data_IF_916984114492
#
_entry.id   IF_916984114492
#
_cell.length_a   1.000
_cell.length_b   1.000
_cell.length_c   1.000
_cell.angle_alpha   90.00
_cell.angle_beta   90.00
_cell.angle_gamma   90.00
#
_symmetry.space_group_name_H-M   'P 1'
#
loop_
_entity.id
_entity.type
_entity.pdbx_description
1 polymer ?
#
# COMPACT_ATOMS: atom_id res chain seq x y z
N UNK A 1 -8.54 8.62 56.82
CA UNK A 1 -7.93 8.40 55.85
C UNK A 1 -8.76 7.95 54.75
N UNK A 2 -9.57 8.58 53.69
CA UNK A 2 -10.16 7.82 52.62
C UNK A 2 -9.33 7.50 51.36
N UNK A 3 -9.33 6.32 51.33
CA UNK A 3 -8.53 5.77 49.93
C UNK A 3 -9.11 5.82 48.63
N UNK A 4 -8.62 6.81 47.43
CA UNK A 4 -9.82 6.70 45.99
C UNK A 4 -9.12 5.07 45.54
N UNK A 5 -9.71 4.19 45.14
CA UNK A 5 -9.45 3.04 44.26
C UNK A 5 -9.19 3.05 43.03
N UNK A 6 -8.07 2.32 42.94
CA UNK A 6 -7.70 2.64 41.58
C UNK A 6 -8.84 2.51 40.03
N UNK A 7 -8.65 3.22 39.42
CA UNK A 7 -9.72 3.15 38.42
C UNK A 7 -9.23 1.73 37.67
N UNK A 8 -11.21 0.99 37.23
CA UNK A 8 -11.07 -1.06 36.60
C UNK A 8 -10.63 -0.92 35.86
N UNK A 9 -10.25 -0.15 34.67
CA UNK A 9 -9.49 -0.05 33.45
C UNK A 9 -8.50 -0.90 33.34
N UNK A 10 -7.11 -0.27 34.44
CA UNK A 10 -6.09 -0.32 35.03
C UNK A 10 -5.68 -1.76 34.84
N UNK A 11 -6.66 -2.36 35.70
CA UNK A 11 -7.24 -4.33 35.89
C UNK A 11 -7.02 -5.06 35.12
N UNK A 12 -7.36 -4.40 33.58
CA UNK A 12 -7.34 -4.97 32.28
C UNK A 12 -6.45 -4.92 31.33
N UNK A 13 -5.84 -4.20 31.74
CA UNK A 13 -4.51 -3.89 30.89
C UNK A 13 -3.41 -4.56 31.07
N UNK A 14 -3.25 -6.03 30.11
CA UNK A 14 -2.27 -6.77 29.58
C UNK A 14 -0.67 -6.33 29.55
N UNK A 15 0.61 -6.73 30.02
CA UNK A 15 1.62 -6.11 28.81
C UNK A 15 1.55 -6.14 27.37
N UNK A 16 2.29 -5.14 27.16
CA UNK A 16 1.80 -5.37 25.50
C UNK A 16 3.31 -6.38 25.22
N UNK A 17 2.63 -7.45 24.14
CA UNK A 17 3.89 -8.04 23.19
C UNK A 17 5.00 -8.30 23.09
N UNK A 18 5.51 -9.06 23.63
CA UNK A 18 7.31 -8.77 23.42
C UNK A 18 7.57 -8.44 22.23
N UNK A 19 8.29 -7.50 21.82
CA UNK A 19 8.66 -7.36 20.11
C UNK A 19 9.91 -7.77 20.39
N UNK A 20 9.96 -8.25 19.15
CA UNK A 20 11.28 -8.77 18.16
C UNK A 20 12.38 -7.97 17.68
N UNK A 21 13.55 -7.71 17.88
CA UNK A 21 14.43 -6.46 17.20
C UNK A 21 14.49 -7.70 15.57
N UNK A 22 13.92 -6.65 14.56
CA UNK A 22 14.28 -7.44 13.43
C UNK A 22 15.23 -6.29 12.24
N UNK A 23 16.31 -7.28 11.75
CA UNK A 23 17.40 -6.58 10.97
C UNK A 23 16.81 -5.30 10.46
N UNK A 24 18.00 -4.68 10.69
CA UNK A 24 18.09 -3.24 9.87
C UNK A 24 17.90 -2.85 8.42
N UNK A 25 17.06 -3.29 7.64
CA UNK A 25 17.34 -2.10 6.23
C UNK A 25 16.72 -1.27 5.96
N UNK A 26 18.60 -0.65 4.94
CA UNK A 26 18.07 1.07 4.48
C UNK A 26 17.67 0.79 3.15
N UNK A 27 17.28 1.61 2.29
CA UNK A 27 17.84 2.29 1.04
C UNK A 27 18.76 3.17 1.02
N UNK A 28 19.43 3.01 -0.11
CA UNK A 28 20.59 3.82 -0.41
C UNK A 28 20.36 3.81 -2.08
N UNK A 29 21.03 5.21 -2.52
CA UNK A 29 21.07 5.49 -4.02
C UNK A 29 22.39 5.01 -4.40
N UNK A 30 22.93 3.85 -5.35
CA UNK A 30 23.66 3.45 -6.37
C UNK A 30 24.56 4.55 -7.14
N UNK A 31 25.74 5.40 -6.74
CA UNK A 31 25.83 6.02 -7.50
C UNK A 31 25.97 5.99 -8.54
N UNK A 32 26.34 4.82 -9.43
CA UNK A 32 26.64 4.54 -10.87
C UNK A 32 25.59 4.42 -11.62
N UNK A 33 24.26 3.76 -10.71
CA UNK A 33 23.20 3.24 -11.76
C UNK A 33 21.95 4.26 -10.97
N UNK A 34 22.31 5.41 -10.01
CA UNK A 34 20.95 5.82 -9.70
C UNK A 34 19.84 4.92 -9.33
N UNK A 35 19.68 3.91 -9.08
CA UNK A 35 18.64 2.77 -8.84
C UNK A 35 18.75 2.92 -7.39
N UNK A 36 17.91 2.50 -6.48
CA UNK A 36 17.56 2.20 -5.32
C UNK A 36 18.24 0.82 -5.08
N UNK A 37 18.67 0.75 -3.74
CA UNK A 37 19.27 -0.60 -3.44
C UNK A 37 19.03 -0.77 -1.89
N UNK A 38 19.09 -1.88 -1.29
CA UNK A 38 18.56 -2.14 0.10
C UNK A 38 19.82 -2.57 0.68
N UNK A 39 20.60 -2.13 1.95
CA UNK A 39 21.90 -2.47 2.33
C UNK A 39 21.45 -2.94 3.71
N UNK A 40 21.68 -3.96 4.35
CA UNK A 40 22.04 -4.52 5.51
C UNK A 40 23.05 -3.52 6.81
N UNK A 41 22.50 -4.12 7.71
CA UNK A 41 23.60 -3.04 9.39
C UNK A 41 25.61 -3.30 8.59
N UNK A 42 25.49 -4.22 8.18
CA UNK A 42 26.99 -4.49 7.54
C UNK A 42 27.43 -4.03 5.89
N UNK A 43 26.13 -2.70 5.64
CA UNK A 43 26.66 -2.14 4.23
C UNK A 43 26.37 -2.92 2.95
N UNK A 44 26.13 -4.79 3.22
CA UNK A 44 25.91 -5.37 1.94
C UNK A 44 24.53 -5.09 1.23
N UNK A 45 24.67 -5.39 -0.21
CA UNK A 45 23.23 -5.08 -0.72
C UNK A 45 22.83 -6.59 -0.62
N UNK A 46 21.37 -6.02 -0.40
CA UNK A 46 20.13 -7.33 -0.56
C UNK A 46 18.97 -6.91 -1.23
N UNK A 47 18.58 -8.20 -1.77
CA UNK A 47 17.26 -8.63 -2.18
C UNK A 47 16.12 -8.67 -1.50
N UNK A 48 14.81 -7.72 -1.52
CA UNK A 48 14.64 -7.62 -0.80
C UNK A 48 13.05 -8.50 -1.66
N UNK A 49 13.36 -9.50 -1.99
CA UNK A 49 12.59 -10.69 -2.08
C UNK A 49 11.57 -9.97 -3.41
N UNK A 50 10.64 -11.22 -3.37
CA UNK A 50 9.95 -11.18 -4.62
C UNK A 50 8.60 -10.14 -4.56
N UNK A 51 8.58 -9.00 -3.99
CA UNK A 51 7.56 -7.95 -3.87
C UNK A 51 6.92 -8.16 -5.77
N UNK A 52 5.30 -8.04 -5.01
CA UNK A 52 4.66 -8.23 -6.73
C UNK A 52 4.18 -6.86 -6.88
N UNK A 53 4.75 -6.38 -8.12
CA UNK A 53 4.14 -5.40 -8.66
C UNK A 53 2.76 -4.95 -9.13
N UNK A 54 1.85 -4.03 -8.50
CA UNK A 54 0.62 -3.97 -9.42
C UNK A 54 0.47 -3.21 -10.41
N UNK A 55 0.07 -3.89 -11.55
CA UNK A 55 -0.15 -2.97 -12.62
C UNK A 55 -1.71 -2.79 -12.76
N UNK A 56 -1.18 -1.28 -12.85
CA UNK A 56 -2.86 -0.44 -12.86
C UNK A 56 -3.21 -0.05 -14.17
N UNK A 57 -4.59 -0.79 -14.36
CA UNK A 57 -5.47 -0.58 -15.69
C UNK A 57 -6.42 0.52 -15.79
N UNK A 58 -7.39 0.94 -16.43
CA UNK A 58 -8.01 2.05 -16.86
C UNK A 58 -8.88 1.53 -17.88
N UNK A 59 -10.30 1.45 -17.43
CA UNK A 59 -11.76 1.07 -18.63
C UNK A 59 -12.08 2.42 -18.91
N UNK A 60 -12.19 2.89 -19.90
CA UNK A 60 -12.76 4.23 -20.22
C UNK A 60 -14.24 3.76 -20.65
N UNK A 61 -15.12 4.14 -20.79
CA UNK A 61 -16.70 4.05 -21.01
C UNK A 61 -17.37 5.63 -21.21
N UNK A 62 -17.78 5.58 -22.48
CA UNK A 62 -18.62 6.73 -22.78
C UNK A 62 -19.58 6.07 -23.59
N UNK A 63 -20.74 6.50 -23.54
CA UNK A 63 -22.27 6.87 -24.23
C UNK A 63 -22.07 7.93 -25.24
N UNK A 64 -23.13 7.33 -26.40
CA UNK A 64 -23.06 8.30 -27.47
C UNK A 64 -24.51 8.67 -27.36
N UNK A 65 -24.69 10.06 -27.89
CA UNK A 65 -26.23 10.52 -27.93
C UNK A 65 -27.16 9.39 -29.27
N UNK A 66 -28.40 9.00 -29.21
CA UNK A 66 -29.26 8.29 -30.28
C UNK A 66 -29.49 9.06 -30.97
N UNK A 67 -29.93 8.44 -32.64
CA UNK A 67 -30.15 8.51 -33.87
C UNK A 67 -31.05 10.03 -33.71
N UNK A 68 -31.32 11.10 -32.65
CA UNK A 68 -31.59 12.52 -33.19
C UNK A 68 -33.16 12.18 -33.33
N UNK A 69 -34.42 11.44 -32.99
CA UNK A 69 -35.51 11.43 -32.99
C UNK A 69 -36.17 12.52 -32.24
N UNK A 70 -34.90 13.07 -31.04
CA UNK A 70 -35.48 14.03 -30.17
C UNK A 70 -34.28 14.79 -29.27
N UNK A 71 -34.27 15.94 -28.39
CA UNK A 71 -33.55 16.96 -28.14
C UNK A 71 -32.56 15.67 -27.60
N UNK A 72 -31.10 15.93 -28.23
CA UNK A 72 -30.19 14.96 -27.64
C UNK A 72 -29.40 14.89 -26.44
N UNK A 73 -29.76 13.59 -25.71
CA UNK A 73 -29.63 13.46 -24.36
C UNK A 73 -28.11 14.08 -23.80
N UNK A 74 -27.87 13.98 -22.64
CA UNK A 74 -26.18 13.96 -22.18
C UNK A 74 -25.19 13.19 -22.96
N UNK A 75 -23.89 13.54 -22.69
CA UNK A 75 -23.42 12.21 -23.06
C UNK A 75 -22.63 12.36 -21.66
N UNK A 76 -22.17 11.34 -21.02
CA UNK A 76 -21.65 10.81 -19.99
C UNK A 76 -20.20 10.19 -20.25
N UNK A 77 -19.10 10.28 -19.82
CA UNK A 77 -18.03 9.80 -19.64
C UNK A 77 -17.42 9.34 -18.03
N UNK A 78 -16.92 8.19 -17.91
CA UNK A 78 -16.38 7.57 -16.63
C UNK A 78 -15.44 6.59 -16.91
N UNK A 79 -14.25 6.69 -15.93
CA UNK A 79 -13.22 5.14 -16.15
C UNK A 79 -13.63 4.55 -14.79
N UNK A 80 -13.03 3.56 -14.56
CA UNK A 80 -12.81 2.24 -13.85
C UNK A 80 -11.88 2.12 -13.70
N UNK A 81 -10.96 1.94 -12.33
CA UNK A 81 -9.81 1.62 -12.24
C UNK A 81 -9.36 0.09 -11.85
N UNK A 82 -8.78 -0.66 -12.62
CA UNK A 82 -8.33 -2.12 -12.40
C UNK A 82 -7.40 -2.16 -11.94
N UNK A 83 -7.10 -2.90 -10.77
CA UNK A 83 -5.40 -3.56 -10.10
C UNK A 83 -5.55 -5.29 -10.45
N UNK A 84 -4.90 -5.82 -11.25
CA UNK A 84 -4.04 -6.98 -10.94
C UNK A 84 -2.94 -7.06 -10.12
N UNK A 85 -2.46 -7.83 -9.38
CA UNK A 85 -1.56 -8.12 -8.40
C UNK A 85 -0.73 -9.57 -8.60
N UNK A 86 0.33 -8.92 -10.28
CA UNK A 86 1.15 -10.21 -9.92
C UNK A 86 1.91 -10.77 -8.92
N UNK A 87 1.66 -11.76 -8.65
CA UNK A 87 2.51 -12.60 -7.85
C UNK A 87 3.65 -13.10 -8.34
N UNK A 88 5.07 -12.47 -8.36
CA UNK A 88 6.00 -12.75 -8.58
C UNK A 88 6.24 -14.19 -8.35
N UNK A 89 6.09 -15.12 -8.72
CA UNK A 89 6.68 -16.69 -8.44
C UNK A 89 7.93 -16.57 -7.97
N UNK A 90 8.75 -16.84 -7.20
CA UNK A 90 10.13 -17.32 -6.71
C UNK A 90 10.88 -18.44 -7.82
#
# INVERSE_FOLDING_TARGET
MTQTPAPWGTQRMGPYAVTTTVPQYTPVIDPETQIAVIVDEHGRTVELGNHGTSTSGLTPTTTAPGDGSGPGGATDADSTESYDQDQSSG
#
